data_IF_215805609959
#
_entry.id   IF_215805609959
#
_cell.length_a   1.000
_cell.length_b   1.000
_cell.length_c   1.000
_cell.angle_alpha   90.00
_cell.angle_beta   90.00
_cell.angle_gamma   90.00
#
_symmetry.space_group_name_H-M   'P 1'
#
loop_
_entity.id
_entity.type
_entity.pdbx_description
1 polymer ?
#
# COMPACT_ATOMS: atom_id res chain seq x y z
N UNK A 1 -25.38 -6.55 -8.85
CA UNK A 1 -23.95 -5.75 -8.59
C UNK A 1 -23.95 -4.96 -8.54
N UNK A 2 -23.01 -4.22 -8.64
CA UNK A 2 -22.09 -2.70 -9.18
C UNK A 2 -23.74 -1.37 -9.15
N UNK A 3 -24.48 -2.04 -8.05
CA UNK A 3 -25.82 -0.28 -8.25
C UNK A 3 -24.95 0.94 -7.73
N UNK A 4 -24.51 0.70 -6.86
CA UNK A 4 -23.79 1.69 -6.14
C UNK A 4 -23.04 2.53 -7.34
N UNK A 5 -22.63 2.04 -8.05
CA UNK A 5 -22.10 3.17 -9.47
C UNK A 5 -22.86 4.08 -9.75
N UNK A 6 -24.04 3.78 -9.64
CA UNK A 6 -25.37 4.65 -10.27
C UNK A 6 -25.90 5.27 -9.19
N UNK A 7 -25.63 5.00 -7.93
CA UNK A 7 -26.58 5.33 -6.85
C UNK A 7 -25.91 6.51 -6.27
N UNK A 8 -26.24 7.81 -6.58
CA UNK A 8 -26.08 8.72 -6.97
C UNK A 8 -26.88 10.20 -6.03
N UNK A 9 -27.83 9.29 -5.24
CA UNK A 9 -28.46 9.99 -4.41
C UNK A 9 -27.91 10.92 -3.56
N UNK A 10 -27.90 12.54 -3.09
CA UNK A 10 -26.85 13.03 -2.39
C UNK A 10 -27.62 12.82 -0.80
N UNK A 11 -26.88 12.99 -0.15
CA UNK A 11 -26.96 12.95 1.55
C UNK A 11 -26.41 14.20 1.60
N UNK A 12 -27.45 15.32 2.33
CA UNK A 12 -26.98 16.73 1.28
C UNK A 12 -26.67 17.21 2.67
N UNK A 13 -26.29 18.22 3.37
CA UNK A 13 -25.34 18.77 3.78
C UNK A 13 -26.54 19.50 4.75
N UNK A 14 -25.68 18.79 6.29
CA UNK A 14 -26.10 19.62 7.08
C UNK A 14 -25.46 20.89 8.12
N UNK A 15 -26.34 22.03 7.84
CA UNK A 15 -25.99 23.25 8.21
C UNK A 15 -26.10 23.35 9.81
N UNK A 16 -26.68 22.76 10.50
CA UNK A 16 -26.85 22.74 12.05
C UNK A 16 -25.46 22.14 12.88
N UNK A 17 -24.88 20.87 12.00
CA UNK A 17 -23.99 20.22 12.55
C UNK A 17 -22.56 21.01 11.90
N UNK A 18 -22.56 21.83 10.97
CA UNK A 18 -21.75 22.50 10.53
C UNK A 18 -21.60 23.74 11.23
N UNK A 19 -22.66 24.39 11.95
CA UNK A 19 -22.33 25.73 12.53
C UNK A 19 -21.78 24.90 14.01
N UNK A 20 -21.92 23.73 14.93
CA UNK A 20 -21.66 23.31 15.60
C UNK A 20 -20.30 22.95 15.56
N UNK A 21 -19.50 22.47 14.69
CA UNK A 21 -18.03 21.97 14.40
C UNK A 21 -17.42 23.17 13.57
N UNK A 22 -17.72 24.00 13.01
CA UNK A 22 -16.99 25.18 11.99
C UNK A 22 -15.79 25.36 13.18
N UNK A 23 -15.51 25.84 14.06
CA UNK A 23 -14.84 26.37 14.96
C UNK A 23 -14.01 25.05 15.84
N UNK A 24 -14.27 24.01 15.62
CA UNK A 24 -13.23 22.88 15.98
C UNK A 24 -11.76 23.31 16.00
N UNK A 25 -11.38 23.13 17.29
CA UNK A 25 -9.81 23.23 17.27
C UNK A 25 -9.65 22.12 16.37
N UNK A 26 -9.79 20.95 16.53
CA UNK A 26 -9.29 19.75 16.01
C UNK A 26 -10.02 19.48 14.68
N UNK A 27 -9.47 19.38 13.41
CA UNK A 27 -10.48 19.03 11.80
C UNK A 27 -11.08 17.96 12.13
N UNK A 28 -12.19 17.70 11.80
CA UNK A 28 -13.12 16.05 12.11
C UNK A 28 -12.99 15.58 10.35
N UNK A 29 -12.49 14.14 10.17
CA UNK A 29 -11.98 13.28 8.89
C UNK A 29 -12.97 12.13 9.40
N UNK A 30 -13.57 11.58 8.12
CA UNK A 30 -14.39 10.63 7.89
C UNK A 30 -13.93 9.67 6.95
N UNK A 31 -13.08 8.90 7.75
CA UNK A 31 -12.30 7.81 6.82
C UNK A 31 -13.33 7.13 6.12
N UNK A 32 -13.53 6.79 4.88
CA UNK A 32 -14.33 5.86 4.32
C UNK A 32 -13.59 4.44 3.78
N UNK A 33 -14.02 3.11 4.47
CA UNK A 33 -12.73 2.38 4.38
C UNK A 33 -13.34 0.66 3.92
N UNK A 34 -13.06 0.05 2.67
CA UNK A 34 -13.75 -0.93 2.45
C UNK A 34 -13.88 -2.44 3.68
N UNK A 35 -14.09 -3.28 3.56
CA UNK A 35 -13.72 -4.47 4.66
C UNK A 35 -12.52 -4.68 4.21
N UNK A 36 -12.16 -5.16 5.64
CA UNK A 36 -11.08 -6.19 5.73
C UNK A 36 -10.67 -7.27 6.20
N UNK A 37 -9.15 -8.27 6.12
CA UNK A 37 -9.05 -9.17 6.59
C UNK A 37 -8.11 -9.02 7.35
N UNK A 38 -7.32 -10.07 8.18
CA UNK A 38 -6.27 -10.30 8.33
C UNK A 38 -5.22 -9.76 7.84
N UNK A 39 -4.25 -9.05 7.96
CA UNK A 39 -2.73 -9.12 7.48
C UNK A 39 -2.93 -8.42 6.47
N UNK A 40 -3.99 -7.68 6.08
CA UNK A 40 -4.56 -6.83 4.54
C UNK A 40 -2.75 -5.43 4.96
N UNK A 41 -2.26 -5.76 3.81
CA UNK A 41 -0.92 -4.41 4.23
C UNK A 41 -1.76 -2.59 3.81
N UNK A 42 -2.49 -2.70 2.65
CA UNK A 42 -3.00 -1.63 2.18
C UNK A 42 -4.00 -0.92 3.97
N UNK A 43 -4.90 -1.56 4.56
CA UNK A 43 -5.23 -1.40 5.83
C UNK A 43 -4.54 -0.97 6.51
N UNK A 44 -3.58 -1.69 6.61
CA UNK A 44 -2.63 -1.48 7.33
C UNK A 44 -1.60 -0.07 7.49
N UNK A 45 -1.71 0.56 5.76
CA UNK A 45 -0.84 1.99 5.97
C UNK A 45 -2.10 3.00 6.41
N UNK A 46 -3.52 2.81 5.67
CA UNK A 46 -4.36 3.42 6.00
C UNK A 46 -4.51 3.82 7.50
N UNK A 47 -4.49 2.92 8.25
CA UNK A 47 -4.97 3.06 9.86
C UNK A 47 -3.66 3.67 10.18
N UNK A 48 -2.10 3.12 9.89
CA UNK A 48 -1.29 4.02 10.31
C UNK A 48 -1.07 5.78 10.07
N UNK A 49 -1.51 5.79 8.73
CA UNK A 49 -1.76 7.48 8.26
C UNK A 49 -2.92 8.07 9.34
N UNK A 50 -4.53 6.97 9.63
CA UNK A 50 -5.11 7.80 10.16
C UNK A 50 -4.86 7.74 12.18
N UNK A 51 -3.60 6.90 12.50
CA UNK A 51 -2.96 7.30 13.82
C UNK A 51 -2.21 8.02 14.33
N UNK A 52 -1.38 8.41 13.11
CA UNK A 52 -0.69 9.60 13.29
C UNK A 52 -1.10 10.83 12.95
N UNK A 53 -1.92 10.84 12.23
CA UNK A 53 -2.87 11.94 11.53
C UNK A 53 -3.79 12.97 13.19
N UNK A 54 -4.23 11.77 13.73
CA UNK A 54 -4.94 11.75 15.29
C UNK A 54 -3.60 12.14 15.96
N UNK A 55 -2.44 12.23 15.97
CA UNK A 55 -1.41 12.34 16.87
C UNK A 55 -1.14 13.89 16.15
N UNK A 56 -1.23 14.26 15.03
CA UNK A 56 -0.70 15.57 14.53
C UNK A 56 -1.99 16.39 14.74
N UNK A 57 -3.32 15.99 15.24
CA UNK A 57 -4.12 17.58 15.41
C UNK A 57 -5.53 17.11 14.92
N UNK A 58 -5.74 16.08 14.12
CA UNK A 58 -7.19 15.85 13.28
C UNK A 58 -7.90 14.61 14.37
N UNK A 59 -9.14 15.08 14.26
CA UNK A 59 -9.93 13.81 14.53
C UNK A 59 -10.02 12.62 13.92
N UNK A 60 -10.12 11.64 13.98
CA UNK A 60 -10.48 10.62 12.55
C UNK A 60 -11.56 9.66 13.22
N UNK A 61 -12.76 9.51 12.40
CA UNK A 61 -13.53 8.85 12.03
C UNK A 61 -13.97 7.43 10.99
N UNK A 62 -13.71 6.18 11.38
CA UNK A 62 -13.53 5.22 10.52
C UNK A 62 -14.81 4.57 10.26
N UNK A 63 -15.12 4.69 8.97
CA UNK A 63 -16.46 4.20 8.56
C UNK A 63 -16.13 2.71 7.52
N UNK A 64 -16.66 1.51 7.89
CA UNK A 64 -16.74 0.69 6.88
C UNK A 64 -17.86 0.40 5.87
N UNK A 65 -17.70 0.55 5.08
CA UNK A 65 -18.16 0.32 3.48
C UNK A 65 -18.38 -1.22 3.24
N UNK A 66 -19.52 -1.55 2.88
CA UNK A 66 -20.03 -3.11 2.21
C UNK A 66 -19.48 -3.93 3.22
N UNK A 67 -19.61 -4.03 4.37
CA UNK A 67 -19.30 -4.86 5.50
C UNK A 67 -19.96 -6.05 6.11
N UNK A 68 -20.23 -6.77 5.50
CA UNK A 68 -21.12 -7.89 6.00
C UNK A 68 -20.84 -8.57 6.78
N UNK A 69 -18.95 -8.92 7.25
CA UNK A 69 -19.09 -9.81 8.01
C UNK A 69 -18.78 -9.08 9.46
N UNK A 70 -19.17 -7.76 9.49
CA UNK A 70 -19.47 -6.76 10.95
C UNK A 70 -20.55 -6.28 11.38
N UNK A 71 -21.24 -7.33 12.27
CA UNK A 71 -22.67 -6.46 12.62
C UNK A 71 -22.67 -5.59 13.47
N UNK A 72 -21.66 -5.30 14.34
CA UNK A 72 -21.50 -4.09 15.14
C UNK A 72 -20.64 -3.17 15.30
N UNK A 73 -20.32 -2.07 16.04
CA UNK A 73 -19.06 -1.09 16.21
C UNK A 73 -18.61 -2.05 17.12
N UNK A 74 -18.85 -2.84 18.27
CA UNK A 74 -17.90 -3.98 19.03
C UNK A 74 -17.13 -4.66 18.23
N UNK A 75 -17.83 -5.47 17.67
CA UNK A 75 -17.57 -6.67 16.88
C UNK A 75 -16.01 -6.25 16.20
N UNK A 76 -16.34 -4.88 15.42
CA UNK A 76 -14.84 -4.07 14.61
C UNK A 76 -13.65 -3.92 15.56
N UNK A 77 -13.91 -3.09 16.90
CA UNK A 77 -13.04 -2.48 17.81
C UNK A 77 -12.53 -3.96 17.94
N UNK A 78 -13.15 -4.71 18.60
CA UNK A 78 -12.27 -6.29 18.99
C UNK A 78 -11.54 -6.66 17.70
N UNK A 79 -11.42 -6.73 16.60
CA UNK A 79 -11.08 -7.10 15.42
C UNK A 79 -9.61 -6.35 15.36
N UNK A 80 -10.01 -4.83 14.68
CA UNK A 80 -9.17 -3.79 15.18
C UNK A 80 -8.08 -3.77 15.83
N UNK A 81 -8.15 -4.22 17.42
CA UNK A 81 -7.36 -4.43 18.35
C UNK A 81 -6.56 -5.71 17.87
N UNK A 82 -7.28 -6.48 17.68
CA UNK A 82 -6.39 -7.68 17.33
C UNK A 82 -5.75 -8.03 16.19
N UNK A 83 -5.60 -7.48 15.03
CA UNK A 83 -5.12 -7.39 13.49
C UNK A 83 -4.68 -6.20 13.15
N UNK A 84 -4.80 -5.19 13.70
CA UNK A 84 -4.21 -3.62 13.49
C UNK A 84 -3.92 -2.59 14.77
N UNK A 85 -3.09 -3.41 15.82
CA UNK A 85 -2.90 -2.48 17.48
C UNK A 85 -2.43 -1.21 17.08
N UNK A 86 -2.41 -0.99 15.95
CA UNK A 86 -1.31 0.57 15.61
C UNK A 86 -2.34 1.55 15.35
N UNK A 87 -3.85 0.69 15.02
CA UNK A 87 -4.38 2.00 15.64
C UNK A 87 -4.90 2.28 16.84
N UNK A 88 -4.73 3.73 16.94
CA UNK A 88 -4.68 4.79 18.26
C UNK A 88 -6.36 4.41 19.17
N UNK A 89 -6.52 4.63 20.30
CA UNK A 89 -7.84 4.40 20.93
C UNK A 89 -8.84 5.53 20.71
N UNK A 90 -8.20 6.75 20.15
CA UNK A 90 -8.73 8.10 20.41
C UNK A 90 -9.67 7.78 18.81
N UNK A 91 -9.49 7.09 18.09
CA UNK A 91 -10.05 6.79 16.78
C UNK A 91 -11.61 6.21 16.66
N UNK A 92 -12.54 6.69 16.48
CA UNK A 92 -14.08 5.96 16.33
C UNK A 92 -14.12 5.78 15.21
N UNK A 93 -14.99 4.31 15.48
CA UNK A 93 -14.74 3.20 14.44
C UNK A 93 -16.19 2.79 14.34
N UNK A 94 -17.20 2.76 13.16
CA UNK A 94 -18.39 2.80 12.98
C UNK A 94 -18.50 1.05 11.58
N UNK A 95 -19.44 0.38 12.00
CA UNK A 95 -19.60 -0.92 11.22
C UNK A 95 -20.26 -0.49 9.53
N UNK A 96 -20.77 0.58 9.68
CA UNK A 96 -21.73 1.15 8.76
C UNK A 96 -21.57 2.66 7.89
N UNK A 97 -21.74 2.90 6.97
CA UNK A 97 -21.62 4.62 6.65
C UNK A 97 -22.94 4.99 7.02
N UNK A 98 -24.28 4.47 7.09
CA UNK A 98 -25.31 4.83 7.41
C UNK A 98 -25.06 5.75 8.72
N UNK A 99 -24.18 5.43 9.44
CA UNK A 99 -23.95 6.37 10.59
C UNK A 99 -23.09 7.33 10.64
N UNK A 100 -22.84 7.92 9.67
CA UNK A 100 -21.87 9.07 9.17
C UNK A 100 -22.70 10.46 9.48
N UNK A 101 -21.70 11.10 10.21
CA UNK A 101 -22.11 12.33 10.40
C UNK A 101 -21.14 13.63 9.89
N UNK A 102 -21.43 14.55 10.04
CA UNK A 102 -20.48 15.80 9.21
C UNK A 102 -18.97 16.15 9.71
N UNK A 103 -18.12 16.05 8.89
CA UNK A 103 -16.07 16.08 8.81
C UNK A 103 -16.26 17.38 8.11
N UNK A 104 -14.40 17.79 8.74
CA UNK A 104 -14.35 18.98 7.84
C UNK A 104 -13.77 17.95 6.47
N UNK A 105 -13.47 16.92 6.11
CA UNK A 105 -13.30 16.36 4.98
C UNK A 105 -13.77 14.71 5.25
N UNK A 106 -14.11 14.08 4.56
CA UNK A 106 -14.47 12.89 4.03
C UNK A 106 -13.26 12.44 3.03
N UNK A 107 -12.73 10.77 3.01
CA UNK A 107 -11.50 10.47 2.78
C UNK A 107 -11.99 8.75 1.85
N UNK A 108 -12.01 8.98 1.06
CA UNK A 108 -12.48 7.78 -0.16
C UNK A 108 -11.12 6.50 0.08
N UNK A 109 -10.70 5.32 0.44
CA UNK A 109 -9.41 5.24 0.23
C UNK A 109 -9.52 3.67 -0.39
N UNK A 110 -10.87 3.35 -1.34
CA UNK A 110 -10.71 2.88 -2.80
C UNK A 110 -11.75 3.34 -3.77
N UNK A 111 -11.33 2.71 -4.99
CA UNK A 111 -12.44 2.91 -6.14
C UNK A 111 -14.27 2.80 -5.64
N UNK A 112 -14.31 1.95 -4.72
CA UNK A 112 -15.56 1.52 -4.33
C UNK A 112 -16.16 2.65 -3.56
N UNK A 113 -15.21 2.54 -2.34
CA UNK A 113 -15.82 3.96 -1.23
C UNK A 113 -16.06 5.26 -1.89
N UNK A 114 -15.34 5.66 -3.27
CA UNK A 114 -15.27 6.72 -3.79
C UNK A 114 -16.52 7.24 -3.98
N UNK A 115 -17.59 6.14 -5.00
CA UNK A 115 -18.65 6.28 -5.22
C UNK A 115 -19.68 6.40 -4.27
N UNK A 116 -18.92 5.94 -2.69
CA UNK A 116 -20.29 6.63 -1.85
C UNK A 116 -20.16 7.82 -1.31
N UNK A 117 -18.78 8.75 -1.06
CA UNK A 117 -17.92 9.58 -0.53
C UNK A 117 -18.56 10.91 -1.69
N UNK A 118 -18.94 10.07 -3.05
CA UNK A 118 -19.29 11.39 -3.90
C UNK A 118 -20.29 11.70 -3.72
N UNK A 119 -21.11 11.38 -3.39
CA UNK A 119 -22.79 11.26 -2.81
C UNK A 119 -22.72 11.91 -1.57
N UNK A 120 -21.79 11.88 -0.51
CA UNK A 120 -21.79 12.30 0.40
C UNK A 120 -21.19 13.62 0.64
N UNK A 121 -22.05 14.74 0.94
CA UNK A 121 -22.34 16.03 1.25
C UNK A 121 -22.18 16.81 1.84
N UNK A 122 -22.29 16.10 3.21
CA UNK A 122 -22.22 16.05 4.65
C UNK A 122 -20.89 16.78 5.29
N UNK A 123 -20.01 17.25 4.42
CA UNK A 123 -18.42 17.52 4.49
C UNK A 123 -17.94 18.36 3.64
N UNK A 124 -16.97 19.73 3.75
CA UNK A 124 -16.45 20.95 3.22
C UNK A 124 -15.26 19.85 2.12
N UNK A 125 -14.59 19.10 2.33
CA UNK A 125 -13.80 18.79 1.85
C UNK A 125 -13.78 17.59 1.56
N UNK A 126 -13.45 16.74 -0.28
CA UNK A 126 -13.60 15.18 -0.29
C UNK A 126 -11.86 15.33 -0.85
N UNK A 127 -11.73 13.97 -0.23
CA UNK A 127 -10.07 13.15 -0.37
C UNK A 127 -10.55 12.20 -0.83
N UNK A 128 -9.90 11.71 -1.87
CA UNK A 128 -8.85 10.40 -2.18
C UNK A 128 -7.72 10.12 -1.63
N UNK A 129 -7.60 8.87 -0.85
CA UNK A 129 -5.84 8.12 -0.32
C UNK A 129 -5.99 7.01 -1.22
N UNK A 130 -5.13 7.44 -2.48
CA UNK A 130 -4.65 6.64 -3.53
C UNK A 130 -3.54 5.91 -3.48
N UNK A 131 -3.58 4.62 -3.01
CA UNK A 131 -2.13 3.64 -2.81
C UNK A 131 -1.97 3.08 -3.74
N UNK A 132 -2.68 2.73 -5.21
CA UNK A 132 -2.30 2.00 -6.20
C UNK A 132 -3.60 2.33 -7.41
N UNK A 133 -2.53 2.40 -8.55
CA UNK A 133 -3.22 2.57 -9.83
C UNK A 133 -4.63 1.38 -9.94
N UNK A 134 -5.90 1.68 -8.94
CA UNK A 134 -6.78 0.48 -8.98
C UNK A 134 -7.52 -0.33 -10.10
N UNK A 135 -7.54 0.90 -11.51
CA UNK A 135 -7.68 0.42 -12.78
C UNK A 135 -6.86 -0.81 -13.54
N UNK A 136 -5.73 -1.01 -12.73
CA UNK A 136 -4.91 -2.31 -13.03
C UNK A 136 -5.13 -3.24 -12.04
N UNK A 137 -5.94 -3.35 -11.39
CA UNK A 137 -6.40 -4.41 -10.48
C UNK A 137 -7.94 -5.61 -11.26
N UNK A 138 -7.72 -4.94 -12.68
CA UNK A 138 -8.85 -5.61 -13.32
C UNK A 138 -8.61 -5.51 -15.09
N UNK A 139 -8.87 -6.78 -15.76
CA UNK A 139 -9.11 -6.93 -17.05
C UNK A 139 -9.41 -5.50 -17.80
N UNK A 140 -8.97 -4.88 -19.06
CA UNK A 140 -9.81 -4.04 -18.76
C UNK A 140 -11.09 -3.98 -19.81
N UNK A 141 -12.19 -3.40 -18.60
CA UNK A 141 -13.50 -3.94 -18.93
C UNK A 141 -14.21 -3.09 -18.25
N UNK A 142 -15.85 -3.32 -18.14
CA UNK A 142 -16.52 -2.49 -16.42
C UNK A 142 -15.78 -2.20 -15.10
N UNK A 143 -15.36 -2.99 -14.77
CA UNK A 143 -14.51 -2.84 -13.31
C UNK A 143 -13.06 -1.84 -13.60
N UNK A 144 -12.48 -1.84 -14.33
CA UNK A 144 -11.54 -1.18 -15.27
C UNK A 144 -12.03 0.02 -14.84
N UNK A 145 -13.11 0.20 -15.88
CA UNK A 145 -14.04 1.96 -16.24
C UNK A 145 -14.35 2.20 -15.14
N UNK A 146 -15.36 1.50 -14.39
CA UNK A 146 -15.77 2.27 -12.92
C UNK A 146 -14.43 2.33 -11.72
N UNK A 147 -13.43 1.73 -12.08
CA UNK A 147 -12.23 2.20 -10.93
C UNK A 147 -11.64 3.50 -11.56
N UNK A 148 -11.45 3.39 -12.96
CA UNK A 148 -10.90 4.63 -13.43
C UNK A 148 -12.21 5.83 -13.02
N UNK A 149 -13.11 6.15 -13.30
CA UNK A 149 -13.76 6.85 -13.26
C UNK A 149 -13.88 7.73 -11.91
N UNK A 150 -13.66 6.90 -11.08
CA UNK A 150 -13.72 7.86 -9.49
C UNK A 150 -12.29 8.95 -9.49
N UNK A 151 -11.41 8.44 -10.19
CA UNK A 151 -10.05 9.94 -10.50
C UNK A 151 -11.20 11.14 -10.77
N UNK A 152 -11.88 11.19 -11.63
CA UNK A 152 -12.61 12.09 -12.49
C UNK A 152 -13.61 12.86 -11.43
N UNK A 153 -14.07 12.42 -10.05
CA UNK A 153 -14.93 12.88 -9.59
C UNK A 153 -14.43 13.97 -8.80
N UNK A 154 -13.51 14.88 -8.79
CA UNK A 154 -13.22 15.96 -8.39
C UNK A 154 -12.34 16.37 -6.90
N UNK A 155 -12.01 15.25 -6.46
CA UNK A 155 -11.84 15.04 -5.05
C UNK A 155 -10.20 15.39 -4.99
N UNK A 156 -10.02 15.87 -3.92
CA UNK A 156 -7.97 15.81 -3.41
C UNK A 156 -7.71 14.97 -3.27
N UNK A 157 -6.37 14.60 -3.99
CA UNK A 157 -5.58 13.28 -3.73
C UNK A 157 -4.57 13.49 -2.76
N UNK A 158 -4.67 12.43 -2.08
CA UNK A 158 -3.48 12.01 -1.41
C UNK A 158 -2.90 10.59 -1.99
N UNK A 159 -1.43 10.62 -2.57
CA UNK A 159 -1.18 9.47 -3.05
C UNK A 159 0.00 8.53 -2.40
N UNK A 160 0.00 7.57 -2.68
CA UNK A 160 1.27 6.26 -2.21
C UNK A 160 2.48 6.74 -3.44
N UNK A 161 3.56 7.53 -3.33
CA UNK A 161 4.44 7.43 -3.99
C UNK A 161 3.91 8.90 -4.94
N UNK A 162 5.56 9.08 -5.89
CA UNK A 162 4.85 10.45 -7.35
C UNK A 162 4.68 10.15 -8.27
N UNK A 163 4.99 9.02 -8.19
CA UNK A 163 4.29 8.35 -9.83
C UNK A 163 2.32 8.52 -9.58
N UNK A 164 1.84 7.45 -8.66
CA UNK A 164 0.13 7.62 -8.58
C UNK A 164 0.05 9.34 -8.52
N UNK A 165 0.69 10.46 -7.66
CA UNK A 165 0.61 11.92 -7.79
C UNK A 165 0.59 12.22 -9.13
N UNK A 166 1.64 11.73 -9.85
CA UNK A 166 1.47 12.52 -11.52
C UNK A 166 0.71 12.05 -12.56
N UNK A 167 0.50 10.79 -12.44
CA UNK A 167 -0.97 10.43 -13.38
C UNK A 167 -2.09 10.74 -12.65
N UNK A 168 -2.34 11.53 -11.64
CA UNK A 168 -3.81 11.81 -10.97
C UNK A 168 -3.81 13.54 -11.62
N UNK A 169 -2.30 14.06 -11.20
CA UNK A 169 -2.48 15.25 -11.79
C UNK A 169 -2.61 15.45 -13.39
N UNK A 170 -1.53 14.72 -14.07
CA UNK A 170 -1.39 15.06 -15.31
C UNK A 170 -2.63 14.41 -16.10
N UNK A 171 -3.33 13.63 -15.83
CA UNK A 171 -4.05 12.63 -16.59
C UNK A 171 -5.54 12.95 -16.01
N UNK A 172 -5.80 12.92 -14.67
CA UNK A 172 -6.87 13.53 -14.44
C UNK A 172 -7.42 14.63 -13.76
N UNK A 173 -6.54 15.52 -13.73
CA UNK A 173 -6.31 17.16 -13.44
C UNK A 173 -6.63 17.17 -11.94
N UNK A 174 -6.83 16.35 -11.30
CA UNK A 174 -7.05 16.16 -9.90
C UNK A 174 -5.68 16.95 -8.89
N UNK A 175 -5.95 17.46 -7.56
CA UNK A 175 -4.99 18.53 -6.96
C UNK A 175 -4.84 16.97 -6.10
N UNK A 176 -3.52 16.66 -6.32
CA UNK A 176 -3.16 15.77 -5.87
C UNK A 176 -1.78 16.15 -4.80
N UNK A 177 -1.23 15.21 -3.74
CA UNK A 177 -0.32 15.39 -3.17
C UNK A 177 0.47 13.93 -2.65
N UNK A 178 1.68 13.52 -2.80
CA UNK A 178 2.15 12.45 -2.49
C UNK A 178 2.75 12.34 -0.84
N UNK A 179 2.83 10.95 -0.64
CA UNK A 179 3.72 10.42 0.94
C UNK A 179 4.58 9.22 -0.03
N UNK A 180 6.01 9.38 0.72
CA UNK A 180 6.53 7.92 0.73
C UNK A 180 6.89 6.83 1.55
N UNK A 181 6.95 5.86 1.20
CA UNK A 181 7.04 4.69 2.30
C UNK A 181 8.07 4.80 3.38
N UNK A 182 7.92 3.62 4.33
CA UNK A 182 8.56 3.53 5.27
C UNK A 182 8.33 2.21 5.73
N UNK A 183 8.80 1.82 6.92
CA UNK A 183 9.15 0.39 7.04
C UNK A 183 8.35 -0.11 8.91
N UNK A 184 8.63 -0.69 8.94
CA UNK A 184 7.98 -1.11 10.68
C UNK A 184 9.29 -1.73 11.34
N UNK A 185 9.95 -0.49 11.82
CA UNK A 185 11.27 -1.03 12.22
C UNK A 185 11.50 -1.76 13.34
N UNK A 186 10.00 -1.92 13.92
CA UNK A 186 10.53 -3.20 14.91
C UNK A 186 10.18 -4.46 14.57
N UNK A 187 9.62 -4.42 13.91
CA UNK A 187 9.73 -5.95 12.93
C UNK A 187 10.62 -6.42 11.88
N UNK A 188 10.98 -5.49 11.02
CA UNK A 188 11.69 -5.24 9.96
C UNK A 188 13.15 -4.67 10.39
N UNK A 189 14.16 -5.81 10.75
CA UNK A 189 15.70 -5.75 11.39
C UNK A 189 16.65 -6.35 10.50
N UNK A 190 17.85 -5.39 10.43
CA UNK A 190 18.82 -6.72 9.85
C UNK A 190 19.18 -7.39 11.00
N UNK A 191 19.52 -8.85 10.34
CA UNK A 191 19.96 -9.94 10.87
C UNK A 191 21.19 -10.34 9.97
N UNK A 192 22.14 -10.95 10.56
CA UNK A 192 23.15 -11.43 9.83
C UNK A 192 22.94 -13.21 9.36
N UNK A 193 23.52 -13.45 8.31
CA UNK A 193 22.88 -14.85 7.36
C UNK A 193 23.32 -15.49 8.41
N UNK A 194 22.29 -16.37 8.78
CA UNK A 194 23.13 -18.15 9.45
C UNK A 194 24.37 -18.81 9.00
N UNK A 195 24.17 -18.94 7.42
CA UNK A 195 25.12 -19.93 6.34
C UNK A 195 25.08 -19.27 5.01
N UNK A 196 26.17 -19.86 4.85
CA UNK A 196 26.50 -19.26 3.45
C UNK A 196 25.98 -19.97 1.58
N UNK A 197 24.83 -20.45 2.09
CA UNK A 197 23.68 -20.82 1.63
C UNK A 197 23.20 -19.00 0.53
N UNK A 198 23.27 -19.75 -1.23
CA UNK A 198 22.76 -19.00 -1.39
C UNK A 198 21.25 -18.83 -2.17
N UNK A 199 20.26 -18.10 -2.13
CA UNK A 199 18.69 -17.90 -1.21
C UNK A 199 18.70 -16.41 -2.11
N UNK A 200 17.25 -16.93 -2.87
CA UNK A 200 16.21 -15.99 -3.23
C UNK A 200 14.90 -16.37 -2.77
N UNK A 201 13.99 -14.71 -2.27
CA UNK A 201 12.56 -14.68 -1.77
C UNK A 201 11.97 -14.46 -3.06
N UNK A 202 10.91 -15.27 -2.80
CA UNK A 202 9.81 -14.52 -3.99
C UNK A 202 8.56 -14.38 -3.07
N UNK A 203 7.84 -13.03 -3.37
CA UNK A 203 6.52 -13.24 -2.55
C UNK A 203 5.37 -13.66 -3.97
N UNK A 204 4.85 -14.79 -3.74
CA UNK A 204 4.31 -15.59 -4.21
C UNK A 204 2.73 -14.68 -4.49
N UNK A 205 2.03 -14.38 -5.21
CA UNK A 205 0.64 -14.06 -5.45
C UNK A 205 0.27 -14.22 -6.80
N UNK A 206 -0.05 -15.63 -6.91
CA UNK A 206 -0.54 -16.45 -8.21
C UNK A 206 -2.04 -15.80 -8.53
N UNK A 207 -2.84 -14.95 -7.67
CA UNK A 207 -4.13 -14.79 -7.50
C UNK A 207 -4.21 -13.27 -8.07
N UNK A 208 -2.94 -12.54 -8.28
CA UNK A 208 -2.91 -11.15 -8.73
C UNK A 208 -2.30 -10.80 -9.31
N UNK A 209 -2.68 -10.70 -10.69
CA UNK A 209 -2.10 -10.95 -11.74
C UNK A 209 -0.95 -9.78 -12.28
N UNK A 210 -1.20 -8.33 -11.28
CA UNK A 210 0.09 -7.26 -11.78
C UNK A 210 1.21 -7.30 -11.14
N UNK A 211 1.42 -8.71 -10.03
CA UNK A 211 2.46 -9.61 -9.57
C UNK A 211 3.16 -10.23 -10.24
N UNK A 212 3.09 -10.47 -11.45
CA UNK A 212 4.06 -10.92 -12.31
C UNK A 212 4.21 -12.49 -11.94
N UNK A 213 3.45 -13.79 -11.05
CA UNK A 213 3.88 -14.83 -10.44
C UNK A 213 4.55 -15.47 -11.78
N UNK A 214 3.95 -15.99 -12.75
CA UNK A 214 4.37 -16.48 -13.98
C UNK A 214 5.40 -16.05 -14.65
N UNK A 215 5.71 -14.65 -14.52
CA UNK A 215 7.35 -13.82 -14.96
C UNK A 215 8.51 -14.39 -13.78
N UNK A 216 8.28 -14.27 -12.78
CA UNK A 216 8.92 -14.69 -11.53
C UNK A 216 9.11 -16.59 -11.74
N UNK A 217 8.35 -16.97 -12.10
CA UNK A 217 8.66 -18.29 -11.73
C UNK A 217 9.77 -18.73 -13.31
N UNK A 218 9.44 -18.46 -13.75
CA UNK A 218 10.04 -18.29 -15.19
C UNK A 218 11.43 -17.85 -15.38
N UNK A 219 11.57 -16.51 -14.93
CA UNK A 219 13.02 -16.51 -14.34
C UNK A 219 13.59 -17.24 -13.39
N UNK A 220 13.25 -17.45 -12.06
CA UNK A 220 13.57 -18.33 -11.05
C UNK A 220 13.92 -19.40 -11.55
N UNK A 221 13.15 -20.24 -12.75
CA UNK A 221 13.45 -21.54 -13.10
C UNK A 221 14.77 -21.65 -13.81
N UNK A 222 15.08 -20.56 -15.02
CA UNK A 222 15.61 -20.24 -15.11
C UNK A 222 17.35 -19.98 -14.75
N UNK A 223 17.32 -19.21 -13.87
CA UNK A 223 18.49 -19.10 -12.93
C UNK A 223 18.66 -20.35 -12.40
N UNK A 224 17.57 -20.85 -11.32
CA UNK A 224 18.15 -22.35 -11.07
C UNK A 224 18.65 -23.38 -11.80
N UNK A 225 18.03 -23.12 -13.11
CA UNK A 225 18.69 -24.05 -14.44
C UNK A 225 20.18 -23.80 -14.23
N UNK A 226 20.73 -22.54 -14.00
CA UNK A 226 22.48 -22.28 -14.06
C UNK A 226 23.03 -22.06 -12.83
N UNK A 227 22.41 -22.04 -11.70
CA UNK A 227 22.53 -22.14 -10.34
C UNK A 227 22.22 -23.30 -9.57
N UNK A 228 22.35 -24.21 -9.93
CA UNK A 228 21.55 -25.54 -9.07
C UNK A 228 21.49 -25.40 -7.48
N UNK A 229 22.61 -24.64 -7.17
CA UNK A 229 22.69 -24.73 -5.88
C UNK A 229 21.95 -23.49 -4.98
N UNK A 230 21.22 -22.78 -5.84
CA UNK A 230 20.25 -21.67 -5.12
C UNK A 230 18.91 -22.41 -4.76
N UNK A 231 18.09 -21.63 -3.54
CA UNK A 231 17.33 -22.43 -3.41
C UNK A 231 16.24 -21.19 -2.92
N UNK A 232 14.85 -21.10 -3.29
CA UNK A 232 14.00 -20.15 -3.18
C UNK A 232 13.33 -20.29 -2.42
N UNK A 233 12.63 -19.18 -1.84
CA UNK A 233 12.00 -19.48 -0.51
C UNK A 233 10.67 -18.21 -0.89
N UNK A 234 9.71 -19.54 -0.93
CA UNK A 234 8.40 -18.66 -1.53
C UNK A 234 7.43 -18.56 -0.10
N UNK A 235 7.00 -16.99 -0.08
CA UNK A 235 5.55 -16.87 1.23
C UNK A 235 4.61 -16.07 0.44
N UNK A 236 3.62 -15.85 1.33
CA UNK A 236 2.38 -15.22 0.71
C UNK A 236 1.18 -15.74 -0.21
N UNK A 237 1.56 -16.74 -0.27
CA UNK A 237 0.60 -18.27 -1.04
C UNK A 237 0.81 -19.65 -1.19
N UNK A 238 0.34 -20.26 -0.80
CA UNK A 238 0.65 -21.80 -0.90
C UNK A 238 1.04 -22.37 -2.15
N UNK A 239 1.99 -22.65 -2.95
CA UNK A 239 2.36 -23.14 -4.31
C UNK A 239 2.89 -24.83 -4.06
N UNK A 240 2.01 -25.12 -3.49
CA UNK A 240 2.36 -26.84 -3.35
C UNK A 240 1.54 -27.51 -4.20
N UNK A 241 0.57 -26.86 -4.81
CA UNK A 241 -0.33 -26.66 -6.03
C UNK A 241 0.65 -26.54 -7.52
N UNK A 242 1.65 -26.08 -7.67
CA UNK A 242 2.69 -25.98 -8.52
C UNK A 242 4.18 -26.83 -8.83
N UNK A 243 4.12 -27.16 -10.00
CA UNK A 243 4.92 -28.22 -10.27
C UNK A 243 6.68 -27.36 -10.70
N UNK A 244 7.11 -27.17 -9.46
CA UNK A 244 8.30 -26.24 -8.89
C UNK A 244 9.93 -27.25 -9.38
N UNK A 245 10.19 -27.08 -10.63
CA UNK A 245 11.50 -28.01 -10.66
C UNK A 245 12.86 -27.35 -9.91
N UNK A 246 13.38 -26.79 -9.21
CA UNK A 246 14.21 -26.45 -8.58
C UNK A 246 14.08 -26.54 -6.61
N UNK A 247 15.07 -26.16 -6.05
CA UNK A 247 15.04 -26.46 -4.93
C UNK A 247 14.33 -25.10 -4.20
N UNK A 248 13.45 -25.56 -3.36
CA UNK A 248 12.51 -24.53 -2.59
C UNK A 248 12.08 -24.56 -1.49
N UNK A 249 11.54 -23.62 -0.72
CA UNK A 249 10.84 -23.59 0.43
C UNK A 249 9.54 -22.96 0.60
N UNK A 250 8.49 -23.62 0.86
CA UNK A 250 7.08 -22.93 0.64
C UNK A 250 6.83 -22.87 1.80
N UNK A 251 6.19 -21.52 2.51
CA UNK A 251 6.12 -20.97 3.46
C UNK A 251 4.74 -21.40 3.86
N UNK A 252 4.03 -20.69 2.68
CA UNK A 252 2.45 -20.14 2.81
C UNK A 252 2.35 -18.74 2.75
N UNK A 253 0.99 -18.51 3.77
CA UNK A 253 0.55 -17.25 4.36
C UNK A 253 1.32 -17.15 5.52
N UNK A 254 2.01 -16.51 5.60
CA UNK A 254 2.91 -15.92 7.18
C UNK A 254 2.49 -14.84 7.68
N UNK A 255 3.04 -14.81 8.83
CA UNK A 255 3.23 -13.48 10.22
C UNK A 255 4.17 -12.59 9.35
N UNK A 256 3.99 -11.21 9.87
CA UNK A 256 5.10 -10.22 9.09
C UNK A 256 6.78 -10.39 9.71
N UNK A 257 6.70 -11.67 11.36
CA UNK A 257 7.68 -11.29 11.65
C UNK A 257 8.32 -12.95 11.14
N UNK A 258 7.87 -13.80 10.24
CA UNK A 258 8.32 -15.09 9.62
C UNK A 258 8.84 -14.06 8.50
N UNK A 259 8.42 -13.48 7.83
CA UNK A 259 8.86 -12.63 6.21
C UNK A 259 9.63 -11.60 6.74
N UNK A 260 9.93 -11.17 8.05
CA UNK A 260 11.44 -10.35 8.23
C UNK A 260 12.50 -11.55 8.03
N UNK A 261 12.09 -12.29 8.64
CA UNK A 261 13.31 -13.68 8.80
C UNK A 261 13.33 -14.85 7.47
N UNK A 262 12.55 -14.24 6.63
CA UNK A 262 12.54 -14.72 5.33
C UNK A 262 13.33 -13.80 4.21
N UNK A 263 13.14 -12.50 4.60
CA UNK A 263 14.14 -11.89 3.58
C UNK A 263 15.31 -11.36 3.79
N UNK A 264 16.09 -12.06 5.47
CA UNK A 264 17.14 -11.85 6.28
C UNK A 264 17.71 -13.23 5.60
N UNK A 265 17.34 -14.41 5.61
CA UNK A 265 17.81 -15.17 5.20
C UNK A 265 18.62 -15.65 3.75
N UNK A 266 18.39 -14.44 2.66
CA UNK A 266 17.76 -14.18 1.25
C UNK A 266 19.03 -13.68 0.92
N UNK A 267 19.67 -13.78 -0.28
CA UNK A 267 20.61 -13.04 -0.67
C UNK A 267 20.04 -11.85 -1.42
N UNK A 268 19.07 -12.20 -2.09
CA UNK A 268 18.26 -11.33 -3.36
C UNK A 268 16.87 -11.65 -2.99
N UNK A 269 15.69 -10.90 -3.34
CA UNK A 269 14.58 -10.84 -2.72
C UNK A 269 13.60 -9.90 -4.02
N UNK A 270 13.09 -11.23 -4.98
CA UNK A 270 12.63 -10.60 -6.31
C UNK A 270 10.99 -9.90 -6.13
N UNK A 271 10.93 -8.46 -6.42
CA UNK A 271 9.51 -7.47 -5.91
C UNK A 271 9.52 -7.37 -7.94
N UNK A 272 8.47 -8.03 -8.45
CA UNK A 272 7.89 -7.41 -9.87
C UNK A 272 6.33 -6.78 -9.68
N UNK A 273 6.43 -5.94 -10.09
CA UNK A 273 4.90 -4.72 -10.04
C UNK A 273 4.53 -4.31 -11.58
N UNK A 274 3.18 -4.32 -12.01
CA UNK A 274 3.06 -3.29 -12.96
C UNK A 274 2.39 -2.68 -12.62
N UNK A 275 2.05 -2.27 -11.43
CA UNK A 275 1.66 -1.04 -10.17
C UNK A 275 2.70 -0.84 -9.58
N UNK A 276 1.81 -0.34 -8.41
CA UNK A 276 3.40 0.06 -7.11
C UNK A 276 3.47 -1.24 -6.40
N UNK A 277 4.81 -1.03 -6.40
CA UNK A 277 5.81 -2.39 -5.70
C UNK A 277 5.41 -2.47 -4.11
N UNK A 278 4.49 -1.64 -3.45
CA UNK A 278 4.25 -1.74 -1.91
C UNK A 278 5.50 -1.90 -1.28
N UNK A 279 5.21 -2.02 0.04
CA UNK A 279 6.62 -1.55 1.17
C UNK A 279 7.53 -2.80 0.76
N UNK A 280 7.27 -4.15 -0.22
CA UNK A 280 8.37 -5.10 -0.17
C UNK A 280 9.62 -4.69 0.05
N UNK A 281 9.86 -3.57 -1.11
CA UNK A 281 11.40 -3.17 -1.33
C UNK A 281 11.93 -2.91 -0.12
N UNK A 282 11.28 -2.19 1.18
CA UNK A 282 11.74 -1.29 1.78
C UNK A 282 12.27 -2.36 3.07
N UNK A 283 11.31 -3.23 3.51
CA UNK A 283 11.06 -4.42 4.17
C UNK A 283 12.46 -5.28 4.44
N UNK A 284 12.44 -5.30 2.67
CA UNK A 284 13.75 -6.25 1.90
C UNK A 284 15.31 -5.55 2.23
N UNK A 285 15.36 -4.33 1.91
CA UNK A 285 16.12 -3.62 2.56
C UNK A 285 16.33 -3.35 4.01
N UNK A 286 15.20 -3.31 5.35
CA UNK A 286 15.70 -3.07 6.61
C UNK A 286 16.08 -4.30 6.80
N UNK A 287 15.78 -5.70 6.43
CA UNK A 287 16.50 -6.79 6.54
C UNK A 287 17.82 -7.74 6.45
N UNK A 288 18.51 -6.76 5.77
CA UNK A 288 20.02 -6.68 5.06
C UNK A 288 19.53 -7.86 4.03
N UNK A 289 18.61 -7.60 3.59
CA UNK A 289 19.38 -8.48 1.50
C UNK A 289 18.57 -7.65 0.54
N UNK A 290 19.11 -7.53 -0.75
CA UNK A 290 18.89 -6.61 -1.97
C UNK A 290 17.55 -6.90 -2.63
N UNK A 291 16.42 -6.02 -2.41
CA UNK A 291 15.27 -6.33 -3.46
C UNK A 291 16.08 -5.86 -4.76
N UNK A 292 15.47 -7.20 -5.72
CA UNK A 292 15.22 -7.23 -7.22
C UNK A 292 13.87 -7.05 -7.83
N UNK A 293 14.23 -5.27 -7.97
CA UNK A 293 12.53 -4.80 -8.37
C UNK A 293 12.72 -4.65 -10.43
N UNK A 294 11.33 -5.00 -10.75
CA UNK A 294 10.90 -4.52 -11.91
C UNK A 294 11.01 -2.65 -12.10
N UNK A 295 11.33 -2.07 -13.03
CA UNK A 295 11.79 -0.87 -13.36
C UNK A 295 11.01 -0.42 -14.40
N UNK A 296 10.53 1.02 -13.86
CA UNK A 296 9.32 2.05 -14.76
C UNK A 296 9.26 3.16 -13.73
N UNK A 297 8.35 3.83 -14.18
CA UNK A 297 7.80 4.92 -13.73
C UNK A 297 7.36 4.73 -12.34
N UNK A 298 6.64 3.51 -12.22
CA UNK A 298 5.42 2.69 -11.26
C UNK A 298 6.46 2.67 -9.70
N UNK A 299 7.84 2.65 -10.08
CA UNK A 299 9.17 2.20 -9.45
C UNK A 299 10.09 3.48 -8.84
N UNK A 300 10.31 4.12 -9.76
CA UNK A 300 12.09 5.20 -9.35
C UNK A 300 11.14 5.68 -8.19
N UNK A 301 10.11 6.55 -8.03
CA UNK A 301 10.16 7.07 -7.11
C UNK A 301 10.76 6.51 -5.27
N UNK A 302 10.60 4.96 -5.17
CA UNK A 302 11.39 4.46 -4.28
C UNK A 302 12.56 3.62 -4.44
N UNK A 303 12.53 2.95 -5.77
CA UNK A 303 14.00 2.13 -5.58
C UNK A 303 14.85 2.88 -7.28
N UNK A 304 16.05 2.40 -6.98
CA UNK A 304 17.16 2.72 -7.90
C UNK A 304 18.35 1.98 -7.99
N UNK A 305 19.51 1.83 -9.17
CA UNK A 305 20.59 1.42 -9.13
C UNK A 305 21.30 1.64 -8.16
N UNK A 306 21.54 2.45 -7.17
CA UNK A 306 22.25 2.28 -6.03
C UNK A 306 21.68 1.48 -4.57
N UNK A 307 20.10 1.50 -4.65
CA UNK A 307 19.84 0.34 -3.30
C UNK A 307 18.98 -0.41 -4.04
N UNK A 308 18.54 -1.15 -5.12
CA UNK A 308 18.38 -2.02 -5.60
C UNK A 308 19.12 -2.30 -6.97
N UNK A 309 18.83 -3.68 -7.32
CA UNK A 309 18.64 -4.14 -8.61
C UNK A 309 17.67 -4.03 -9.32
N UNK A 310 17.66 -3.39 -10.58
CA UNK A 310 16.08 -3.05 -11.49
C UNK A 310 16.68 -4.22 -12.82
N UNK A 311 15.71 -4.42 -13.02
CA UNK A 311 15.16 -5.86 -14.06
C UNK A 311 14.20 -5.47 -15.22
N UNK A 312 14.42 -5.84 -16.31
CA UNK A 312 12.44 -5.57 -16.82
C UNK A 312 12.05 -6.61 -16.98
N UNK A 313 10.76 -6.38 -17.31
CA UNK A 313 9.86 -7.37 -17.50
C UNK A 313 10.37 -8.65 -18.53
N UNK A 314 11.40 -9.25 -18.48
CA UNK A 314 12.08 -10.36 -19.43
C UNK A 314 12.63 -11.06 -18.48
N UNK A 315 12.16 -12.71 -18.22
CA UNK A 315 12.75 -13.42 -17.49
C UNK A 315 14.23 -13.93 -17.79
N UNK A 316 14.59 -14.24 -18.68
CA UNK A 316 16.14 -14.06 -19.15
C UNK A 316 16.65 -13.27 -18.56
N UNK A 317 16.24 -11.99 -19.14
CA UNK A 317 17.49 -10.84 -18.27
C UNK A 317 17.32 -10.54 -16.80
N UNK A 318 16.14 -11.01 -16.12
CA UNK A 318 16.06 -11.33 -14.60
C UNK A 318 17.00 -12.23 -14.07
N UNK A 319 16.98 -13.42 -14.60
CA UNK A 319 17.87 -14.44 -14.62
C UNK A 319 19.27 -14.10 -14.54
N UNK A 320 19.63 -13.40 -16.00
CA UNK A 320 20.96 -12.92 -16.04
C UNK A 320 21.38 -11.71 -14.81
N UNK A 321 20.87 -10.65 -14.93
CA UNK A 321 21.34 -9.84 -13.62
C UNK A 321 21.19 -10.57 -11.92
N UNK A 322 20.41 -11.26 -12.25
CA UNK A 322 20.69 -12.61 -10.64
C UNK A 322 21.66 -13.05 -10.30
N UNK A 323 22.00 -13.60 -11.76
CA UNK A 323 23.31 -14.37 -11.64
C UNK A 323 24.64 -13.49 -11.64
N UNK A 324 24.74 -12.29 -12.43
CA UNK A 324 25.69 -11.78 -12.61
C UNK A 324 26.12 -11.33 -10.67
N UNK A 325 25.19 -11.01 -10.64
CA UNK A 325 25.26 -10.67 -8.77
C UNK A 325 25.28 -11.40 -7.50
N UNK A 326 25.31 -12.56 -7.67
CA UNK A 326 25.67 -13.87 -7.06
C UNK A 326 27.24 -13.89 -7.59
N UNK A 327 27.79 -13.99 -8.88
CA UNK A 327 29.01 -13.94 -9.52
C UNK A 327 30.13 -12.53 -8.78
N UNK A 328 29.23 -11.56 -8.44
CA UNK A 328 29.89 -10.53 -7.65
C UNK A 328 29.75 -9.93 -6.72
N UNK A 329 30.23 -10.64 -5.38
CA UNK A 329 29.41 -10.77 -4.41
C UNK A 329 29.97 -8.88 -3.87
N UNK A 330 30.97 -8.29 -4.13
CA UNK A 330 31.31 -7.00 -3.57
C UNK A 330 30.09 -6.13 -3.67
N UNK A 331 30.04 -6.33 -5.21
CA UNK A 331 28.87 -5.45 -5.72
C UNK A 331 27.67 -5.56 -4.70
N UNK A 332 27.15 -6.86 -4.79
CA UNK A 332 25.65 -6.99 -4.06
C UNK A 332 26.11 -6.40 -2.69
N UNK A 333 26.73 -6.62 -1.93
CA UNK A 333 27.23 -6.27 -0.70
C UNK A 333 27.26 -4.62 -0.11
N UNK A 334 27.63 -4.12 -2.02
CA UNK A 334 27.76 -2.37 -2.04
C UNK A 334 26.13 -2.31 -1.85
N UNK A 335 25.23 -2.82 -2.80
CA UNK A 335 24.14 -2.25 -2.98
C UNK A 335 23.25 -2.53 -1.71
N UNK A 336 23.31 -3.93 -1.32
CA UNK A 336 22.73 -4.19 0.03
C UNK A 336 22.73 -2.96 1.12
N UNK A 337 24.08 -2.75 1.64
CA UNK A 337 24.77 -1.76 2.15
C UNK A 337 23.89 -0.03 2.22
N UNK A 338 23.94 0.17 1.03
CA UNK A 338 23.10 1.18 0.41
C UNK A 338 22.05 1.38 0.45
N UNK A 339 21.30 0.09 0.21
CA UNK A 339 19.63 -0.14 0.29
C UNK A 339 19.18 -0.15 1.80
N UNK A 340 20.21 -0.54 3.00
CA UNK A 340 19.82 -0.42 4.34
C UNK A 340 20.30 1.00 5.04
N UNK A 341 21.06 1.80 4.43
CA UNK A 341 21.75 3.16 4.84
C UNK A 341 20.17 3.76 4.15
N UNK A 342 19.49 4.20 2.94
CA UNK A 342 18.23 4.82 2.16
C UNK A 342 17.30 4.30 3.64
N UNK A 343 16.90 3.49 3.32
CA UNK A 343 15.02 3.31 4.11
C UNK A 343 15.54 3.51 5.65
N UNK A 344 16.56 3.37 6.52
CA UNK A 344 17.18 4.12 8.00
C UNK A 344 16.52 5.72 7.63
N UNK A 345 16.86 6.08 6.78
CA UNK A 345 16.56 7.71 6.32
C UNK A 345 14.92 8.15 6.12
N UNK A 346 14.17 6.67 5.86
CA UNK A 346 12.94 6.90 6.05
C UNK A 346 12.17 7.15 7.11
N UNK A 347 10.84 7.80 7.12
CA UNK A 347 10.04 8.08 8.38
C UNK A 347 8.17 8.16 8.42
N UNK A 348 7.50 7.08 8.90
CA UNK A 348 6.28 7.17 8.56
C UNK A 348 5.88 8.20 9.46
N UNK A 349 5.90 9.07 10.33
CA UNK A 349 5.94 10.07 11.09
C UNK A 349 6.21 11.33 9.77
N UNK A 350 7.26 11.43 9.37
CA UNK A 350 7.68 12.56 8.81
C UNK A 350 6.51 12.55 7.53
N UNK A 351 6.55 11.50 7.08
CA UNK A 351 5.04 11.25 5.83
C UNK A 351 4.10 12.19 6.06
N UNK A 352 3.68 11.64 7.02
CA UNK A 352 2.33 11.82 7.90
C UNK A 352 2.10 13.33 8.22
N UNK A 353 3.19 14.19 8.21
CA UNK A 353 3.09 15.71 8.82
C UNK A 353 2.88 16.19 6.85
N UNK A 354 3.87 16.03 6.28
CA UNK A 354 2.81 16.52 4.91
C UNK A 354 2.01 15.89 4.29
N UNK A 355 1.20 15.07 4.80
CA UNK A 355 0.07 14.35 5.05
C UNK A 355 -0.93 15.37 5.34
N UNK A 356 -0.28 15.36 6.81
CA UNK A 356 -1.31 16.85 7.55
C UNK A 356 -1.13 18.02 6.91
N UNK A 357 -0.24 18.55 6.84
CA UNK A 357 -0.39 19.50 5.87
C UNK A 357 -0.97 19.97 4.61
N UNK A 358 -1.13 18.97 4.02
CA UNK A 358 -1.75 18.98 2.58
C UNK A 358 -3.22 18.84 2.73
N UNK A 359 -3.87 18.09 3.73
CA UNK A 359 -5.23 18.05 3.97
C UNK A 359 -5.55 18.92 5.25
N UNK A 360 -4.99 19.74 5.72
CA UNK A 360 -5.11 21.18 6.59
C UNK A 360 -5.26 22.17 5.27
N UNK A 361 -4.40 22.30 4.58
CA UNK A 361 -4.65 23.78 3.42
C UNK A 361 -5.72 23.08 2.46
N UNK A 362 -5.80 22.08 2.08
CA UNK A 362 -7.50 21.66 0.85
C UNK A 362 -8.45 22.12 1.91
N UNK A 363 -8.66 21.32 3.16
CA UNK A 363 -9.81 21.76 3.81
C UNK A 363 -10.08 23.50 4.21
N UNK A 364 -8.85 23.77 4.31
CA UNK A 364 -9.22 25.70 4.72
C UNK A 364 -9.33 26.46 3.14
N UNK A 365 -8.35 25.95 2.23
CA UNK A 365 -9.31 26.37 0.39
C UNK A 365 -10.70 26.18 0.60
N UNK A 366 -11.19 24.76 0.42
CA UNK A 366 -12.77 24.55 0.26
C UNK A 366 -13.74 24.92 1.38
N UNK A 367 -13.39 25.73 2.79
CA UNK A 367 -13.88 26.24 3.40
C UNK A 367 -14.26 27.78 3.42
N UNK A 368 -12.99 28.03 2.38
CA UNK A 368 -13.36 29.68 2.37
C UNK A 368 -14.30 30.19 1.37
N UNK A 369 -14.77 29.07 0.31
CA UNK A 369 -15.03 28.42 -0.94
C UNK A 369 -17.35 28.85 -0.25
N UNK A 370 -17.40 28.27 1.02
CA UNK A 370 -18.42 27.91 1.36
C UNK A 370 -18.51 29.98 2.44
N UNK A 371 -17.96 30.24 2.59
CA UNK A 371 -18.05 31.72 2.74
C UNK A 371 -18.43 32.77 1.79
#
# INVERSE_FOLDING_TARGET
FYRFVVDNDPIPFNQKEYEKHKNDKKKILNWVVPEMGPGSGGHTTIFRFISNLERLGFHSRVYLYMSPNFQDNASIRKFLKEYFPLLVPEVEVYCDVSQMKFAHATVATSWTTAYYVRKFQNTISKFYFVQDFEPHFYAHGSEYEFAENTYKMGFRGITAGDWLRDIMRNEYGMQADSFHFSYDDKVYQPKEKPDNEKRVFFYARPVTPRRDFELGMLALNELCRRMPEIEVVFAGWDVSGYEIPFKHRNLGIVTPQVLADSYAICDMCLVISNTNLSLVPFEVMACNSVAVCSKGANSSWMVNEENSILVDYDPIQIADRMEYYFNHPDELATIRKKGMDFVKGTSWYKEAEKVYASMLKGIEEDEKKLQ
#
